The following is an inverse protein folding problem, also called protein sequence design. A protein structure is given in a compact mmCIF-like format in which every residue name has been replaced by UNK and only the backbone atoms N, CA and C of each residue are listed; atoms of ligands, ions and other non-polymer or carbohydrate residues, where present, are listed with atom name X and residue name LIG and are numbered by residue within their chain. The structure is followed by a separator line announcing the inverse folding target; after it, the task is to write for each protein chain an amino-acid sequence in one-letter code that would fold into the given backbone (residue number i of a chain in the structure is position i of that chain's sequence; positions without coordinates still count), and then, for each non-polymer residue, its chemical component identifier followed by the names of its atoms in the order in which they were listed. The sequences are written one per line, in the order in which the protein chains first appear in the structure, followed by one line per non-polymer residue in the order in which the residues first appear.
data_IF_224114422047
#
_entry.id   IF_224114422047
#
_cell.length_a   1.000
_cell.length_b   1.000
_cell.length_c   1.000
_cell.angle_alpha   90.00
_cell.angle_beta   90.00
_cell.angle_gamma   90.00
#
_symmetry.space_group_name_H-M   'P 1'
#
loop_
_entity.id
_entity.type
_entity.pdbx_description
1 polymer ?
#
# COMPACT_ATOMS: atom_id res chain seq x y z
N UNK A 1 -38.94 36.52 24.84
CA UNK A 1 -39.57 35.47 23.80
C UNK A 1 -38.44 35.66 23.38
N UNK A 2 -37.76 34.33 23.83
CA UNK A 2 -36.13 33.48 23.58
C UNK A 2 -36.21 32.31 22.51
N UNK A 3 -35.84 32.57 20.79
CA UNK A 3 -35.76 32.11 19.88
C UNK A 3 -34.38 31.53 20.02
N UNK A 4 -34.59 29.50 19.79
CA UNK A 4 -33.43 29.11 20.17
C UNK A 4 -33.38 27.84 18.89
N UNK A 5 -32.96 28.12 17.88
CA UNK A 5 -32.64 27.24 16.44
C UNK A 5 -31.85 26.24 16.24
N UNK A 6 -32.32 25.47 17.18
CA UNK A 6 -31.16 24.35 17.16
C UNK A 6 -31.45 23.63 15.69
N UNK A 7 -30.60 23.98 15.07
CA UNK A 7 -29.83 23.23 13.48
C UNK A 7 -29.13 21.72 13.44
N UNK A 8 -29.31 20.81 14.13
CA UNK A 8 -28.90 19.61 13.73
C UNK A 8 -28.87 19.16 12.33
N UNK A 9 -27.94 18.85 12.03
CA UNK A 9 -27.57 18.66 10.28
C UNK A 9 -27.52 17.41 10.19
N UNK A 10 -28.04 16.56 9.75
CA UNK A 10 -27.90 15.00 9.19
C UNK A 10 -26.23 14.71 8.84
N UNK A 11 -25.66 13.68 9.26
CA UNK A 11 -24.38 13.14 8.79
C UNK A 11 -24.63 12.67 7.73
N UNK A 12 -23.51 13.04 6.37
CA UNK A 12 -24.00 12.20 4.62
C UNK A 12 -23.58 10.92 5.07
N UNK A 13 -23.95 9.82 4.35
CA UNK A 13 -23.54 8.50 4.52
C UNK A 13 -22.23 8.75 3.31
N UNK A 14 -21.16 7.82 4.09
CA UNK A 14 -19.71 7.35 3.50
C UNK A 14 -19.77 6.79 2.50
N UNK A 15 -19.16 6.49 1.38
CA UNK A 15 -19.14 5.88 0.09
C UNK A 15 -18.17 4.90 0.07
N UNK A 16 -18.26 4.09 1.30
CA UNK A 16 -17.61 2.79 1.17
C UNK A 16 -18.60 1.28 0.83
N UNK A 17 -18.54 0.79 -0.56
CA UNK A 17 -19.19 -0.09 -0.85
C UNK A 17 -18.34 0.04 -2.49
N UNK A 18 -17.31 -0.47 -3.18
CA UNK A 18 -17.65 -0.52 -4.19
C UNK A 18 -16.44 -2.13 -3.89
N UNK A 19 -17.20 -2.74 -4.06
CA UNK A 19 -16.90 -4.22 -4.37
C UNK A 19 -16.42 -4.16 -5.77
N UNK A 20 -15.29 -4.51 -6.22
CA UNK A 20 -14.62 -4.62 -7.31
C UNK A 20 -13.75 -5.91 -7.26
N UNK A 21 -13.95 -6.69 -8.00
CA UNK A 21 -14.03 -8.05 -8.64
C UNK A 21 -13.18 -8.08 -10.38
N UNK A 22 -11.74 -8.10 -10.03
CA UNK A 22 -10.96 -7.73 -11.50
C UNK A 22 -10.73 -9.46 -11.26
N UNK A 23 -10.52 -10.36 -12.76
CA UNK A 23 -10.50 -11.48 -12.92
C UNK A 23 -8.83 -11.80 -13.19
N UNK A 24 -8.29 -12.90 -12.23
CA UNK A 24 -7.43 -13.36 -12.45
C UNK A 24 -6.79 -13.82 -13.80
N UNK A 25 -5.84 -13.16 -14.54
CA UNK A 25 -5.05 -13.35 -15.36
C UNK A 25 -4.13 -15.17 -15.13
N UNK A 26 -4.53 -15.66 -15.89
CA UNK A 26 -3.37 -17.45 -15.30
C UNK A 26 -2.55 -17.53 -16.07
N UNK A 27 -1.64 -16.72 -16.48
CA UNK A 27 -0.33 -17.11 -17.12
C UNK A 27 1.01 -16.41 -16.16
N UNK A 28 1.01 -17.25 -14.73
CA UNK A 28 2.02 -17.10 -13.77
C UNK A 28 3.09 -18.45 -14.59
N UNK A 29 3.99 -18.47 -14.82
CA UNK A 29 5.30 -19.76 -15.32
C UNK A 29 5.18 -20.42 -13.75
N UNK A 30 4.85 -21.69 -13.78
CA UNK A 30 5.24 -22.15 -12.29
C UNK A 30 6.41 -22.69 -12.30
N UNK A 31 7.19 -22.06 -12.13
CA UNK A 31 8.89 -22.76 -11.49
C UNK A 31 9.24 -21.60 -10.58
N UNK A 32 9.32 -22.94 -9.38
CA UNK A 32 10.02 -22.86 -8.29
C UNK A 32 8.65 -22.19 -7.07
N UNK A 33 8.04 -22.40 -6.66
CA UNK A 33 7.25 -22.73 -5.77
C UNK A 33 7.75 -24.45 -5.20
N UNK A 34 9.23 -23.89 -4.10
CA UNK A 34 9.44 -25.06 -3.24
C UNK A 34 8.26 -25.17 -1.82
N UNK A 35 6.81 -26.02 -2.77
CA UNK A 35 6.04 -26.45 -1.86
C UNK A 35 6.81 -28.12 -1.98
N UNK A 36 7.10 -28.46 -0.64
CA UNK A 36 7.36 -30.30 -0.14
C UNK A 36 5.83 -30.52 -0.99
N UNK A 37 6.44 -31.92 -2.00
CA UNK A 37 4.99 -32.68 -2.89
C UNK A 37 4.72 -33.18 -1.24
N UNK A 38 3.56 -32.75 -1.40
CA UNK A 38 2.33 -33.58 -0.09
C UNK A 38 2.53 -34.80 -0.15
N UNK A 39 3.06 -35.68 -0.22
CA UNK A 39 2.68 -37.50 -0.77
C UNK A 39 1.44 -37.64 -0.68
N UNK A 40 0.17 -38.39 -1.37
CA UNK A 40 -0.92 -38.23 -1.53
C UNK A 40 -1.11 -39.77 -1.41
N UNK A 41 0.12 -40.49 -1.55
CA UNK A 41 -0.04 -42.50 -1.31
C UNK A 41 0.16 -42.85 0.24
N UNK A 42 0.10 -42.11 1.07
CA UNK A 42 0.16 -42.48 2.66
C UNK A 42 -1.79 -43.57 2.16
N UNK A 43 -0.82 -44.53 3.56
CA UNK A 43 -2.01 -45.73 3.68
C UNK A 43 -3.01 -45.04 4.69
N UNK A 44 -4.24 -45.41 3.84
CA UNK A 44 -5.57 -45.03 4.83
C UNK A 44 -5.87 -43.78 5.94
N UNK A 45 -6.68 -42.79 5.42
CA UNK A 45 -6.48 -41.43 6.10
C UNK A 45 -7.03 -41.87 7.13
N UNK A 46 -6.42 -41.36 8.39
CA UNK A 46 -7.25 -41.34 9.70
C UNK A 46 -8.74 -40.75 9.37
N UNK A 47 -9.64 -41.16 10.21
CA UNK A 47 -11.02 -40.68 9.58
C UNK A 47 -10.54 -38.93 9.63
N UNK A 48 -11.68 -38.61 8.79
CA UNK A 48 -11.39 -37.43 8.19
C UNK A 48 -11.20 -35.89 9.80
N UNK A 49 -11.87 -36.22 10.79
CA UNK A 49 -11.78 -35.71 12.16
C UNK A 49 -10.28 -35.73 12.37
N UNK A 50 -9.73 -36.79 12.42
CA UNK A 50 -8.49 -36.61 13.06
C UNK A 50 -7.41 -36.11 12.23
N UNK A 51 -7.53 -36.71 10.76
CA UNK A 51 -6.61 -35.96 9.86
C UNK A 51 -6.94 -34.27 9.76
N UNK A 52 -8.35 -33.65 10.19
CA UNK A 52 -8.55 -32.31 10.47
C UNK A 52 -7.87 -31.64 11.81
N UNK A 53 -7.74 -32.75 12.50
CA UNK A 53 -6.87 -32.15 14.11
C UNK A 53 -5.68 -32.05 13.75
N UNK A 54 -5.02 -32.83 13.33
CA UNK A 54 -3.35 -32.77 12.74
C UNK A 54 -3.44 -31.90 12.43
N UNK A 55 -3.78 -31.13 10.95
CA UNK A 55 -3.53 -29.94 10.46
C UNK A 55 -3.98 -29.09 11.20
N UNK A 56 -4.61 -28.65 11.73
CA UNK A 56 -4.91 -27.75 12.73
C UNK A 56 -3.82 -27.44 13.73
N UNK A 57 -3.19 -28.32 14.55
CA UNK A 57 -2.29 -28.74 14.99
C UNK A 57 -0.46 -28.17 13.91
N UNK A 58 -0.75 -28.85 12.82
CA UNK A 58 1.16 -28.66 12.10
C UNK A 58 0.58 -27.10 11.34
N UNK A 59 -0.80 -26.92 11.63
CA UNK A 59 -1.05 -25.30 10.83
C UNK A 59 -0.72 -23.56 12.48
N UNK A 60 -1.30 -24.66 13.53
CA UNK A 60 -1.18 -23.18 14.36
C UNK A 60 0.47 -22.55 14.94
N UNK A 61 0.98 -23.91 14.40
CA UNK A 61 2.78 -23.21 14.81
C UNK A 61 3.15 -22.83 13.77
N UNK A 62 2.15 -22.53 12.25
CA UNK A 62 2.89 -21.66 11.61
C UNK A 62 2.11 -19.94 11.32
N UNK A 63 1.07 -19.91 12.76
CA UNK A 63 -0.07 -18.56 12.77
C UNK A 63 0.80 -17.47 12.91
N UNK A 64 1.75 -17.74 13.60
CA UNK A 64 2.93 -16.56 14.56
C UNK A 64 4.59 -16.50 13.62
N UNK A 65 4.40 -15.27 12.75
CA UNK A 65 5.81 -15.03 12.29
C UNK A 65 6.56 -14.14 12.98
N UNK A 66 7.49 -14.08 13.43
CA UNK A 66 8.64 -13.10 14.09
C UNK A 66 9.36 -12.70 13.43
N UNK A 67 9.20 -11.30 13.49
CA UNK A 67 9.63 -10.31 11.83
C UNK A 67 10.85 -9.34 12.58
N UNK A 68 10.60 -9.02 13.63
CA UNK A 68 11.75 -8.04 14.65
C UNK A 68 11.77 -6.69 13.68
N UNK A 69 10.59 -6.27 12.91
CA UNK A 69 10.89 -5.06 12.06
C UNK A 69 11.54 -5.16 10.81
N UNK A 70 11.92 -6.26 10.21
CA UNK A 70 12.69 -7.08 9.31
C UNK A 70 11.61 -7.14 8.25
N UNK A 71 11.20 -6.44 7.38
CA UNK A 71 10.50 -6.90 6.10
C UNK A 71 10.97 -8.35 5.05
N UNK A 72 12.11 -8.05 5.66
CA UNK A 72 12.83 -10.05 4.61
C UNK A 72 12.22 -10.90 4.99
N UNK A 73 12.29 -10.89 6.48
CA UNK A 73 11.29 -12.27 7.16
C UNK A 73 9.88 -12.37 7.52
N UNK A 74 9.18 -10.75 6.20
CA UNK A 74 7.57 -11.76 5.84
C UNK A 74 7.46 -11.64 4.55
N UNK A 75 7.97 -11.12 3.51
CA UNK A 75 8.35 -10.76 2.34
C UNK A 75 8.57 -11.58 1.05
N UNK A 76 8.02 -12.85 0.88
CA UNK A 76 8.22 -13.62 -0.52
C UNK A 76 8.97 -12.66 -1.59
N UNK A 77 10.57 -13.08 -1.65
CA UNK A 77 11.13 -12.63 -2.38
C UNK A 77 12.87 -11.97 -1.93
N UNK A 78 13.16 -11.58 -2.36
CA UNK A 78 14.79 -10.90 -1.93
C UNK A 78 14.66 -9.60 -2.15
N UNK A 79 15.11 -8.76 -1.14
CA UNK A 79 14.89 -7.46 -1.18
C UNK A 79 15.85 -6.55 -2.51
N UNK A 80 15.03 -5.84 -3.01
CA UNK A 80 15.27 -4.68 -4.25
C UNK A 80 16.62 -4.02 -4.14
N UNK A 81 17.88 -3.89 -4.73
CA UNK A 81 19.03 -2.98 -4.29
C UNK A 81 18.71 -1.55 -4.13
N UNK A 82 17.67 -1.46 -5.12
CA UNK A 82 16.83 0.30 -4.59
C UNK A 82 15.87 0.65 -3.52
N UNK A 83 15.61 -0.70 -2.71
CA UNK A 83 14.69 -0.69 -1.73
C UNK A 83 16.16 -0.15 -0.66
N UNK A 84 15.50 1.22 0.01
CA UNK A 84 16.43 1.60 1.80
C UNK A 84 15.80 0.71 2.73
N UNK A 85 16.62 0.10 3.35
CA UNK A 85 16.29 -0.67 4.59
C UNK A 85 15.29 0.20 5.20
N UNK A 86 16.13 1.42 5.72
CA UNK A 86 15.00 2.19 6.48
C UNK A 86 13.72 2.84 5.91
N UNK A 87 13.11 2.74 5.12
CA UNK A 87 12.00 3.10 4.15
C UNK A 87 10.95 1.81 4.36
N UNK A 88 11.47 0.66 4.88
CA UNK A 88 10.82 -0.53 4.53
C UNK A 88 9.49 -0.58 6.03
N UNK A 89 8.30 -0.87 5.18
CA UNK A 89 7.31 -1.17 6.56
C UNK A 89 6.85 -2.85 6.71
N UNK A 90 6.52 -2.86 7.95
CA UNK A 90 6.20 -3.89 8.59
C UNK A 90 5.24 -3.73 9.34
N UNK A 91 3.56 -4.10 8.93
CA UNK A 91 2.27 -3.80 9.51
C UNK A 91 1.68 -5.08 9.81
N UNK A 92 0.49 -5.08 9.99
CA UNK A 92 -0.21 -6.08 10.74
C UNK A 92 -0.89 -7.24 9.88
N UNK A 93 -0.37 -7.28 8.46
CA UNK A 93 -0.76 -7.85 7.73
C UNK A 93 -0.34 -8.22 6.67
N UNK A 94 0.35 -9.42 6.24
CA UNK A 94 1.15 -9.92 4.64
C UNK A 94 1.15 -8.57 3.66
N UNK A 95 0.17 -8.52 3.14
CA UNK A 95 -0.14 -7.73 2.57
C UNK A 95 0.15 -5.94 2.79
N UNK A 96 0.49 -5.73 3.77
CA UNK A 96 1.15 -4.59 4.21
C UNK A 96 2.37 -4.64 4.12
N UNK A 97 2.89 -5.32 4.55
CA UNK A 97 4.95 -4.93 4.30
C UNK A 97 4.84 -5.05 3.43
N UNK A 98 6.07 -3.82 2.83
CA UNK A 98 6.52 -3.86 1.52
C UNK A 98 8.24 -2.88 1.68
N UNK A 99 9.03 -3.67 0.80
CA UNK A 99 10.04 -2.76 0.37
C UNK A 99 9.92 -1.04 -0.35
N UNK A 100 10.82 -0.12 0.06
CA UNK A 100 10.22 1.20 -0.39
C UNK A 100 11.79 1.80 -0.87
N UNK A 101 11.62 2.55 -1.57
CA UNK A 101 12.37 3.26 -2.40
C UNK A 101 12.45 4.73 -0.95
N UNK A 102 13.43 5.13 -1.21
CA UNK A 102 13.65 6.85 -0.64
C UNK A 102 12.35 7.57 -1.09
N UNK A 103 11.84 8.50 -0.93
CA UNK A 103 10.94 9.26 -1.17
C UNK A 103 11.79 10.62 -2.20
N UNK A 104 10.91 10.85 -3.63
CA UNK A 104 11.31 12.12 -4.41
C UNK A 104 10.28 12.84 -4.05
N UNK A 105 10.50 14.21 -3.52
CA UNK A 105 9.78 15.03 -3.24
C UNK A 105 9.97 16.36 -4.33
N UNK A 106 8.35 16.35 -4.87
CA UNK A 106 8.07 17.35 -5.57
C UNK A 106 7.20 18.49 -4.97
N UNK A 107 8.05 19.91 -4.80
CA UNK A 107 7.40 21.08 -3.79
C UNK A 107 5.91 21.39 -4.88
N UNK A 108 4.98 21.63 -4.14
CA UNK A 108 3.93 22.20 -4.93
C UNK A 108 3.91 23.19 -3.78
N UNK A 109 4.19 24.47 -4.75
CA UNK A 109 4.31 25.96 -3.85
C UNK A 109 3.00 26.46 -3.40
N UNK A 110 2.01 26.02 -4.56
CA UNK A 110 0.67 26.70 -4.42
C UNK A 110 -0.19 25.56 -3.23
N UNK A 111 0.68 24.99 -2.55
CA UNK A 111 -0.51 24.35 -1.30
C UNK A 111 0.46 25.25 0.09
N UNK A 112 -0.77 24.74 0.90
CA UNK A 112 -0.27 25.19 2.45
C UNK A 112 0.62 24.24 3.13
N UNK A 113 2.08 24.41 3.32
CA UNK A 113 2.89 24.14 4.15
C UNK A 113 3.11 24.55 5.75
N UNK A 114 3.93 24.20 6.36
CA UNK A 114 4.35 24.95 8.14
C UNK A 114 5.48 26.01 7.89
N UNK A 115 5.55 26.67 8.68
CA UNK A 115 6.48 27.69 8.81
C UNK A 115 5.93 27.69 10.58
N UNK A 116 7.15 27.50 10.96
CA UNK A 116 7.31 27.39 12.09
C UNK A 116 8.03 27.91 13.31
N UNK A 117 8.76 28.96 11.90
CA UNK A 117 10.06 30.06 12.43
C UNK A 117 10.92 29.98 12.16
N UNK A 118 11.63 28.72 11.88
CA UNK A 118 13.28 28.14 12.38
C UNK A 118 13.26 27.38 10.46
N UNK A 119 11.74 26.46 9.72
CA UNK A 119 12.00 26.13 9.24
C UNK A 119 10.39 26.52 8.34
N UNK A 120 10.53 26.47 6.39
CA UNK A 120 9.75 26.64 5.88
C UNK A 120 9.58 24.93 5.07
N UNK A 121 8.57 24.16 5.38
CA UNK A 121 8.29 23.04 5.12
C UNK A 121 7.09 22.95 4.37
N UNK A 122 7.43 23.24 2.99
CA UNK A 122 6.32 23.21 1.84
C UNK A 122 5.24 21.98 1.83
N UNK A 123 4.02 22.30 1.19
CA UNK A 123 3.12 21.38 0.71
C UNK A 123 4.17 20.50 -0.35
N UNK A 124 3.82 19.24 -1.03
CA UNK A 124 4.91 18.48 -1.54
C UNK A 124 4.01 17.74 -2.60
N UNK A 125 4.39 16.65 -3.22
CA UNK A 125 4.09 15.44 -3.95
C UNK A 125 5.34 14.80 -4.25
N UNK A 126 4.47 13.39 -3.29
CA UNK A 126 6.01 12.45 -3.04
C UNK A 126 5.26 11.15 -3.93
N UNK A 127 6.80 11.39 -4.58
CA UNK A 127 6.61 9.86 -5.24
C UNK A 127 7.50 8.96 -4.66
N UNK A 128 7.26 7.56 -4.52
CA UNK A 128 8.52 6.64 -4.52
C UNK A 128 7.50 5.00 -5.46
N UNK A 129 8.88 4.66 -5.12
CA UNK A 129 8.11 2.84 -5.53
C UNK A 129 8.02 2.15 -4.23
N UNK A 130 7.86 1.27 -4.59
CA UNK A 130 7.49 -0.39 -3.55
C UNK A 130 7.03 -1.54 -4.05
N UNK A 131 7.49 -2.69 -3.26
CA UNK A 131 7.00 -3.94 -3.59
C UNK A 131 6.41 -4.04 -2.16
N UNK A 132 5.34 -4.61 -2.47
CA UNK A 132 4.51 -5.09 -1.78
C UNK A 132 4.00 -6.83 -1.39
N UNK A 133 3.76 -7.00 -0.34
CA UNK A 133 3.30 -8.73 0.03
C UNK A 133 3.53 -9.52 -0.58
N UNK A 134 2.57 -9.73 -1.80
CA UNK A 134 2.91 -10.68 -2.45
C UNK A 134 4.02 -10.61 -4.06
N UNK A 135 4.63 -9.28 -3.66
CA UNK A 135 5.39 -9.10 -4.94
C UNK A 135 5.19 -7.75 -5.70
N UNK A 136 3.68 -7.20 -5.60
CA UNK A 136 3.16 -6.48 -6.54
C UNK A 136 3.60 -5.35 -6.50
N UNK A 137 4.47 -4.91 -7.57
CA UNK A 137 5.28 -3.97 -7.56
C UNK A 137 4.30 -2.32 -7.97
N UNK A 138 4.04 -1.16 -6.97
CA UNK A 138 3.62 0.10 -7.03
C UNK A 138 4.46 1.02 -6.83
N UNK A 139 3.73 2.40 -7.78
CA UNK A 139 3.70 3.59 -7.63
C UNK A 139 3.20 4.23 -6.70
N UNK A 140 3.74 4.77 -5.62
CA UNK A 140 3.15 5.35 -4.44
C UNK A 140 2.79 7.25 -5.00
N UNK A 141 2.27 7.98 -5.10
CA UNK A 141 2.11 9.51 -5.14
C UNK A 141 1.22 9.52 -4.20
N UNK A 142 1.77 10.63 -3.27
CA UNK A 142 1.31 11.68 -1.98
C UNK A 142 1.19 12.69 -1.95
N UNK A 143 0.13 13.16 -1.96
CA UNK A 143 -0.09 14.99 -2.11
C UNK A 143 -0.34 15.04 -0.17
N UNK A 144 0.95 15.58 0.26
CA UNK A 144 1.17 16.13 1.58
C UNK A 144 1.19 17.81 1.81
N UNK A 145 -0.02 18.13 2.55
CA UNK A 145 -0.10 19.95 3.22
C UNK A 145 -0.28 20.00 4.14
N UNK A 146 -0.70 21.23 4.31
CA UNK A 146 -1.24 21.33 5.95
C UNK A 146 -3.22 21.72 5.45
N UNK A 147 -3.73 21.43 6.51
CA UNK A 147 -5.04 21.99 6.50
C UNK A 147 -5.50 22.67 7.03
N UNK A 148 -6.92 23.35 7.35
CA UNK A 148 -7.42 24.66 7.91
C UNK A 148 -7.11 24.81 9.31
N UNK A 149 -6.67 23.75 9.93
CA UNK A 149 -6.16 23.70 11.57
C UNK A 149 -4.41 23.35 11.50
N UNK A 150 -4.25 23.59 10.30
CA UNK A 150 -2.17 23.63 10.77
C UNK A 150 -1.88 22.40 10.60
N UNK A 151 -2.82 21.08 10.83
CA UNK A 151 -2.21 19.59 10.95
C UNK A 151 -1.65 18.89 9.22
N UNK A 152 -0.50 18.57 9.30
CA UNK A 152 -0.40 18.01 7.97
C UNK A 152 -0.77 16.74 8.00
N UNK A 153 -2.02 16.68 6.65
CA UNK A 153 -2.46 15.69 6.18
C UNK A 153 -1.89 15.02 4.64
N UNK A 154 -2.30 13.60 4.84
CA UNK A 154 -1.54 13.10 3.08
C UNK A 154 -2.42 12.36 2.83
N UNK A 155 -2.45 12.54 1.43
CA UNK A 155 -3.67 11.35 0.77
C UNK A 155 -2.54 11.08 -0.43
N UNK A 156 -2.67 9.83 -0.41
CA UNK A 156 -1.59 8.93 -1.07
C UNK A 156 -3.20 8.34 -2.24
N UNK A 157 -2.47 8.06 -3.28
CA UNK A 157 -3.00 6.78 -4.54
C UNK A 157 -1.65 6.13 -4.56
N UNK A 158 -2.10 4.69 -5.20
CA UNK A 158 -0.52 3.92 -5.33
C UNK A 158 -1.64 3.02 -6.91
N UNK A 159 -0.32 3.18 -7.72
CA UNK A 159 -0.49 3.10 -9.12
C UNK A 159 0.18 1.49 -9.28
N UNK A 160 -0.48 1.25 -10.49
CA UNK A 160 0.64 0.27 -11.01
C UNK A 160 1.51 0.95 -12.00
N UNK A 161 2.71 -0.10 -12.46
CA UNK A 161 3.72 0.97 -13.45
C UNK A 161 2.99 1.65 -14.55
N UNK A 162 1.98 0.86 -15.31
CA UNK A 162 1.49 1.03 -16.10
C UNK A 162 0.69 2.04 -16.38
N UNK A 163 -0.09 2.44 -14.92
CA UNK A 163 -1.69 3.47 -14.64
C UNK A 163 -0.56 4.57 -14.39
N UNK A 164 0.52 4.69 -13.78
CA UNK A 164 1.77 5.82 -13.52
C UNK A 164 2.41 6.47 -15.14
N UNK A 165 2.47 5.47 -16.00
CA UNK A 165 2.93 6.20 -17.39
C UNK A 165 1.54 6.60 -17.90
N UNK A 166 0.77 6.25 -17.79
CA UNK A 166 -0.22 7.02 -18.13
C UNK A 166 -0.55 8.30 -17.96
N UNK A 167 -0.71 8.44 -15.91
CA UNK A 167 -0.69 9.47 -15.48
C UNK A 167 -0.01 10.68 -15.58
N UNK A 168 0.98 9.99 -15.81
CA UNK A 168 2.66 10.99 -16.39
C UNK A 168 2.61 11.21 -18.28
N UNK A 169 1.54 10.43 -19.16
CA UNK A 169 1.39 11.26 -20.14
C UNK A 169 0.01 12.56 -20.54
N UNK A 170 -0.99 12.12 -19.30
CA UNK A 170 -1.96 13.38 -19.39
C UNK A 170 -1.42 13.81 -18.38
N UNK A 171 -0.41 14.44 -17.29
CA UNK A 171 0.15 15.20 -16.53
C UNK A 171 0.84 16.20 -18.17
N UNK A 172 1.49 15.68 -18.54
CA UNK A 172 2.40 16.11 -19.55
C UNK A 172 1.19 16.79 -21.02
N UNK A 173 0.24 16.46 -21.03
CA UNK A 173 -0.76 16.89 -22.32
C UNK A 173 -1.01 17.98 -21.47
N UNK A 174 -1.55 17.83 -20.16
CA UNK A 174 -1.85 19.29 -19.38
C UNK A 174 -1.07 19.91 -19.22
N UNK A 175 0.04 20.01 -19.03
CA UNK A 175 1.40 21.19 -19.03
C UNK A 175 1.47 21.30 -20.42
N UNK A 176 1.43 20.74 -21.59
CA UNK A 176 1.34 21.29 -23.16
C UNK A 176 0.20 22.22 -23.10
N UNK A 177 -1.39 21.87 -23.10
CA UNK A 177 -2.70 22.91 -23.20
C UNK A 177 -1.98 24.41 -22.18
N UNK A 178 -1.21 24.30 -21.18
CA UNK A 178 -0.90 25.62 -20.93
C UNK A 178 0.11 26.89 -21.59
N UNK A 179 0.87 25.92 -22.48
CA UNK A 179 1.17 26.51 -23.59
C UNK A 179 2.75 26.18 -22.85
N UNK A 180 2.79 25.13 -22.21
CA UNK A 180 4.33 24.43 -22.49
C UNK A 180 4.84 24.76 -21.29
N UNK A 181 5.82 24.11 -20.56
CA UNK A 181 7.11 24.68 -19.85
C UNK A 181 8.01 25.06 -20.39
N UNK A 182 8.00 26.82 -21.28
CA UNK A 182 9.35 27.23 -21.38
C UNK A 182 10.29 27.45 -21.22
#
# INVERSE_FOLDING_TARGET
MSDTTDTSQPAAPGPDDAGFWLPVDSSLDPAETHGTVVNLDQPDPLPALERWKQLVEEFEEVLALYHNGNAGHVMPGPRPVWADEGEDQVLNSMSGHCYRSAVVRVPASNGRGLNDGTYLDQASVDVSIGIFGVGNTFVSLTVRKQNTAGKWVEWGHVLTAAEAVEVSKVLLAAVDLLGGAK
#
